data_IF_168292553772
#
_entry.id   IF_168292553772
#
_cell.length_a   1.000
_cell.length_b   1.000
_cell.length_c   1.000
_cell.angle_alpha   90.00
_cell.angle_beta   90.00
_cell.angle_gamma   90.00
#
_symmetry.space_group_name_H-M   'P 1'
#
loop_
_entity.id
_entity.type
_entity.pdbx_description
1 polymer ?
#
# COMPACT_ATOMS: atom_id res chain seq x y z
N UNK A 1 -23.74 -1.49 2.31
CA UNK A 1 -23.73 -2.12 3.59
C UNK A 1 -22.21 -1.75 3.51
N UNK A 2 -21.70 -1.24 4.26
CA UNK A 2 -20.19 -1.28 4.83
C UNK A 2 -19.97 -1.68 6.43
N UNK A 3 -19.45 -2.40 6.69
CA UNK A 3 -19.35 -3.14 8.03
C UNK A 3 -18.15 -3.07 8.62
N UNK A 4 -17.60 -1.88 9.15
CA UNK A 4 -16.21 -1.71 9.48
C UNK A 4 -15.61 -2.43 10.86
N UNK A 5 -16.28 -3.02 11.43
CA UNK A 5 -15.72 -3.92 12.28
C UNK A 5 -15.23 -5.67 11.79
N UNK A 6 -16.16 -5.71 10.64
CA UNK A 6 -15.84 -7.27 10.05
C UNK A 6 -14.51 -6.87 9.56
N UNK A 7 -14.42 -5.60 8.75
CA UNK A 7 -12.91 -5.25 8.11
C UNK A 7 -11.81 -5.35 9.28
N UNK A 8 -12.09 -5.01 10.25
CA UNK A 8 -11.03 -4.82 11.49
C UNK A 8 -10.71 -6.35 11.74
N UNK A 9 -11.81 -7.00 12.16
CA UNK A 9 -11.63 -8.14 12.14
C UNK A 9 -10.53 -9.35 11.67
N UNK A 10 -11.00 -9.17 10.01
CA UNK A 10 -10.76 -9.63 8.90
C UNK A 10 -8.93 -9.33 8.87
N UNK A 11 -8.59 -7.97 9.51
CA UNK A 11 -7.51 -7.03 9.01
C UNK A 11 -6.64 -8.04 10.39
N UNK A 12 -6.66 -8.17 11.78
CA UNK A 12 -6.29 -9.19 12.59
C UNK A 12 -6.01 -10.22 12.23
N UNK A 13 -6.84 -10.99 11.73
CA UNK A 13 -6.67 -12.31 11.15
C UNK A 13 -5.50 -12.37 10.17
N UNK A 14 -5.46 -11.61 9.27
CA UNK A 14 -4.41 -11.52 8.00
C UNK A 14 -3.14 -10.65 8.22
N UNK A 15 -2.84 -10.64 9.69
CA UNK A 15 -1.46 -9.77 10.25
C UNK A 15 -0.76 -10.80 9.70
N UNK A 16 0.64 -10.03 9.20
CA UNK A 16 1.74 -10.64 9.15
C UNK A 16 1.92 -11.56 7.77
N UNK A 17 0.51 -11.09 7.14
CA UNK A 17 0.33 -12.10 5.62
C UNK A 17 0.25 -10.89 4.50
N UNK A 18 -0.01 -9.59 4.73
CA UNK A 18 -0.08 -9.32 3.71
C UNK A 18 0.87 -8.61 2.47
N UNK A 19 2.49 -8.98 2.99
CA UNK A 19 2.88 -8.74 1.73
C UNK A 19 2.58 -9.87 0.71
N UNK A 20 2.43 -11.11 1.56
CA UNK A 20 2.24 -12.22 0.14
C UNK A 20 0.87 -12.28 -0.14
N UNK A 21 0.08 -11.66 0.12
CA UNK A 21 -1.40 -11.03 -0.13
C UNK A 21 -1.18 -10.45 -0.97
N UNK A 22 -0.77 -9.00 -0.89
CA UNK A 22 -0.39 -8.75 -2.44
C UNK A 22 -0.24 -8.71 -3.51
N UNK A 23 0.67 -9.75 -3.32
CA UNK A 23 1.25 -9.99 -4.69
C UNK A 23 0.20 -11.33 -5.42
N UNK A 24 -0.92 -11.95 -4.47
CA UNK A 24 -1.77 -12.77 -5.26
C UNK A 24 -2.88 -12.69 -6.11
N UNK A 25 -2.75 -12.99 -6.94
CA UNK A 25 -4.25 -12.63 -8.11
C UNK A 25 -5.23 -11.83 -7.58
N UNK A 26 -5.84 -12.66 -6.15
CA UNK A 26 -6.99 -13.39 -6.10
C UNK A 26 -6.96 -12.16 -4.48
N UNK A 27 -6.06 -12.64 -3.66
CA UNK A 27 -5.94 -11.87 -2.42
C UNK A 27 -5.39 -10.29 -2.75
N UNK A 28 -4.93 -9.87 -3.41
CA UNK A 28 -4.59 -8.34 -3.73
C UNK A 28 -6.03 -7.80 -3.64
N UNK A 29 -6.91 -8.20 -4.28
CA UNK A 29 -8.02 -7.65 -4.26
C UNK A 29 -8.78 -7.47 -3.12
N UNK A 30 -8.37 -8.15 -2.13
CA UNK A 30 -8.95 -8.03 -0.49
C UNK A 30 -7.95 -7.00 0.33
N UNK A 31 -7.13 -6.92 -0.27
CA UNK A 31 -6.04 -6.15 0.39
C UNK A 31 -6.78 -4.94 0.15
N UNK A 32 -6.94 -4.70 -1.26
CA UNK A 32 -7.07 -3.29 -1.47
C UNK A 32 -8.56 -2.72 -1.12
N UNK A 33 -9.68 -3.90 -0.78
CA UNK A 33 -10.70 -3.59 -0.35
C UNK A 33 -10.86 -3.43 0.76
N UNK A 34 -10.08 -4.23 2.03
CA UNK A 34 -9.61 -3.40 3.10
C UNK A 34 -8.86 -1.71 3.06
N UNK A 35 -7.91 -1.92 2.25
CA UNK A 35 -7.13 -0.27 2.47
C UNK A 35 -8.13 0.88 1.51
N UNK A 36 -8.84 0.57 0.90
CA UNK A 36 -10.36 1.37 0.88
C UNK A 36 -11.27 1.46 1.73
N UNK A 37 -11.78 0.52 2.80
CA UNK A 37 -13.04 0.82 3.31
C UNK A 37 -13.06 -0.03 4.57
N UNK A 38 -11.50 -0.19 5.36
CA UNK A 38 -11.40 0.29 6.73
C UNK A 38 -11.07 1.63 7.71
N UNK A 39 -11.11 1.75 8.71
CA UNK A 39 -10.92 2.39 9.53
C UNK A 39 -9.32 2.80 9.34
N UNK A 40 -8.79 4.15 9.19
CA UNK A 40 -7.42 4.76 9.39
C UNK A 40 -6.31 3.48 10.10
N UNK A 41 -6.78 2.91 11.31
CA UNK A 41 -5.97 2.14 12.08
C UNK A 41 -5.46 0.63 11.43
N UNK A 42 -6.69 0.01 10.98
CA UNK A 42 -6.63 -1.01 9.97
C UNK A 42 -5.33 -0.71 8.59
N UNK A 43 -6.25 0.67 8.29
CA UNK A 43 -5.23 1.03 7.01
C UNK A 43 -3.56 1.30 7.22
N UNK A 44 -3.21 1.27 8.07
CA UNK A 44 -1.94 1.55 9.29
C UNK A 44 -1.43 0.34 9.38
N UNK A 45 -2.46 -0.51 9.96
CA UNK A 45 -1.46 -1.49 10.07
C UNK A 45 -0.60 -2.45 8.72
N UNK A 46 -1.77 -2.38 7.90
CA UNK A 46 -1.86 -3.31 6.82
C UNK A 46 -0.53 -2.19 5.63
N UNK A 47 -0.51 -1.29 5.90
CA UNK A 47 0.49 -0.13 5.64
C UNK A 47 1.98 -0.65 5.84
N UNK A 48 2.00 -0.25 7.32
CA UNK A 48 3.02 -0.53 8.09
C UNK A 48 3.80 -2.24 7.48
N UNK A 49 3.00 -2.68 7.81
CA UNK A 49 3.51 -4.44 7.42
C UNK A 49 4.44 -4.62 6.09
N UNK A 50 3.91 -3.80 5.23
CA UNK A 50 4.01 -3.82 4.07
C UNK A 50 5.69 -3.26 4.08
N UNK A 51 5.38 -1.83 4.28
CA UNK A 51 6.55 -1.27 4.54
C UNK A 51 7.60 -2.27 5.79
N UNK A 52 7.44 -2.94 6.11
CA UNK A 52 7.86 -3.79 7.47
C UNK A 52 9.01 -4.93 6.33
N UNK A 53 8.24 -5.76 5.31
CA UNK A 53 8.57 -6.65 4.79
C UNK A 53 9.86 -6.79 4.10
N UNK A 54 10.36 -7.66 4.16
CA UNK A 54 12.04 -7.64 3.69
C UNK A 54 11.39 -8.00 1.77
N UNK A 55 9.90 -8.15 1.63
CA UNK A 55 9.47 -8.80 0.26
C UNK A 55 8.91 -7.18 -0.45
N UNK A 56 9.24 -5.72 0.60
CA UNK A 56 8.64 -4.73 0.13
C UNK A 56 8.88 -4.36 -1.57
N UNK A 57 10.35 -4.29 -2.13
CA UNK A 57 10.18 -4.25 -3.28
C UNK A 57 10.13 -5.17 -4.79
N UNK A 58 9.51 -6.77 -3.96
CA UNK A 58 8.69 -7.46 -4.98
C UNK A 58 7.39 -6.98 -5.02
N UNK A 59 6.77 -6.20 -3.98
CA UNK A 59 5.42 -5.80 -3.62
C UNK A 59 5.22 -4.84 -4.90
N UNK A 60 6.22 -4.01 -5.01
CA UNK A 60 6.28 -2.60 -5.81
C UNK A 60 6.13 -2.89 -7.41
N UNK A 61 7.07 -4.24 -7.80
CA UNK A 61 7.38 -4.99 -9.15
C UNK A 61 6.05 -6.11 -8.77
N UNK A 62 5.49 -6.13 -8.08
CA UNK A 62 4.57 -7.11 -8.40
C UNK A 62 3.29 -6.71 -9.98
N UNK A 63 2.87 -7.98 -10.73
CA UNK A 63 1.53 -7.03 -11.33
C UNK A 63 0.22 -6.63 -10.73
N UNK A 64 0.40 -7.25 -9.61
CA UNK A 64 -1.14 -7.11 -8.32
C UNK A 64 0.03 -6.62 -7.40
N UNK A 65 0.52 -6.58 -6.39
CA UNK A 65 0.99 -5.93 -5.95
C UNK A 65 1.20 -4.22 -6.22
N UNK A 66 1.67 -3.66 -7.43
CA UNK A 66 1.70 -2.28 -7.72
C UNK A 66 0.60 -1.72 -7.14
N UNK A 67 -0.60 -2.02 -6.99
CA UNK A 67 -1.78 -1.45 -7.40
C UNK A 67 -2.17 -1.45 -5.88
N UNK A 68 -1.99 -2.57 -5.17
CA UNK A 68 -2.20 -3.04 -3.34
C UNK A 68 -0.85 -1.59 -2.98
N UNK A 69 0.09 -1.53 -3.29
CA UNK A 69 1.35 -0.67 -2.92
C UNK A 69 1.06 0.93 -3.37
N UNK A 70 -0.16 1.35 -4.46
CA UNK A 70 -0.47 2.62 -4.92
C UNK A 70 -1.71 2.88 -3.68
N UNK A 71 -2.48 1.81 -3.97
CA UNK A 71 -3.67 2.13 -2.82
C UNK A 71 -3.45 2.17 -1.69
N UNK A 72 -2.43 1.55 -0.77
CA UNK A 72 -1.88 1.87 0.40
C UNK A 72 -1.50 3.30 0.60
N UNK A 73 -0.68 4.02 -0.63
CA UNK A 73 -0.06 5.25 -0.38
C UNK A 73 -1.26 6.42 -0.31
N UNK A 74 -2.27 5.90 -1.37
CA UNK A 74 -3.56 6.75 -1.17
C UNK A 74 -4.57 6.94 0.01
N UNK A 75 -4.27 5.71 0.50
CA UNK A 75 -5.27 5.46 1.89
C UNK A 75 -4.91 6.16 2.88
N UNK A 76 -3.26 6.11 3.24
CA UNK A 76 -2.38 6.06 4.29
C UNK A 76 -2.39 7.91 4.22
N UNK A 77 -2.71 8.71 5.84
CA UNK A 77 -2.24 9.86 5.85
C UNK A 77 -1.69 10.34 7.01
N UNK A 78 -0.98 11.49 6.96
CA UNK A 78 -0.05 11.93 7.88
C UNK A 78 1.38 11.08 7.79
N UNK A 79 1.65 11.26 8.94
CA UNK A 79 3.13 10.59 9.55
C UNK A 79 3.40 9.37 8.37
N UNK A 80 2.28 8.35 8.53
CA UNK A 80 2.23 7.32 7.62
C UNK A 80 2.24 7.05 6.45
N UNK A 81 2.11 7.85 5.42
CA UNK A 81 1.80 8.15 3.97
C UNK A 81 3.25 8.83 3.81
N UNK A 82 3.58 10.01 4.47
CA UNK A 82 5.50 10.47 4.36
C UNK A 82 6.59 9.40 4.44
N UNK A 83 6.16 8.55 5.38
CA UNK A 83 7.30 6.95 5.60
C UNK A 83 6.86 6.14 4.60
N UNK A 84 6.03 6.18 3.94
CA UNK A 84 5.97 5.32 2.70
C UNK A 84 6.27 5.89 1.62
N UNK A 85 5.85 6.85 1.39
CA UNK A 85 6.29 7.75 0.10
C UNK A 85 7.45 7.72 0.17
N UNK A 86 8.41 8.46 1.05
CA UNK A 86 10.09 8.43 1.31
C UNK A 86 10.81 6.74 1.00
N UNK A 87 10.12 5.75 1.70
CA UNK A 87 10.66 4.62 1.68
C UNK A 87 10.39 4.26 0.17
N UNK A 88 8.90 4.34 -0.89
CA UNK A 88 9.42 4.33 -1.79
C UNK A 88 10.65 4.91 -2.61
N UNK A 89 10.55 6.34 -3.17
CA UNK A 89 11.59 7.35 -2.92
C UNK A 89 13.10 6.67 -2.98
N UNK A 90 13.48 6.07 -1.95
CA UNK A 90 14.61 5.19 -1.93
C UNK A 90 15.15 4.50 -3.00
N UNK A 91 14.31 3.67 -3.11
CA UNK A 91 14.38 3.04 -4.03
C UNK A 91 13.90 2.62 -5.86
N UNK A 92 14.20 4.26 -5.77
CA UNK A 92 14.24 5.33 -6.96
C UNK A 92 14.77 4.15 -8.32
N UNK A 93 15.90 3.89 -8.14
CA UNK A 93 16.88 3.64 -8.97
C UNK A 93 16.11 1.99 -9.62
N UNK A 94 15.55 0.88 -8.51
CA UNK A 94 15.10 -0.25 -9.02
C UNK A 94 13.65 0.32 -9.35
N UNK A 95 12.86 1.16 -8.88
CA UNK A 95 11.59 1.22 -9.67
C UNK A 95 11.74 2.29 -11.08
N UNK A 96 12.06 2.94 -11.41
CA UNK A 96 12.31 3.71 -12.50
C UNK A 96 12.10 3.41 -13.90
N UNK A 97 12.65 1.61 -13.86
CA UNK A 97 13.05 1.07 -14.82
C UNK A 97 11.95 0.00 -14.98
N UNK A 98 11.31 -0.07 -13.89
CA UNK A 98 10.70 -1.33 -13.92
C UNK A 98 8.99 -1.01 -14.29
N UNK A 99 8.20 -1.92 -15.33
CA UNK A 99 7.00 -1.66 -15.96
C UNK A 99 5.89 -1.30 -15.05
N UNK A 100 5.94 -1.79 -13.93
CA UNK A 100 4.72 -1.54 -12.69
C UNK A 100 5.35 -0.45 -11.94
N UNK A 101 6.86 -0.51 -11.03
CA UNK A 101 7.39 0.14 -10.32
C UNK A 101 7.34 1.49 -11.00
N UNK A 102 7.59 1.20 -11.90
CA UNK A 102 7.59 3.22 -12.28
C UNK A 102 6.43 4.10 -11.89
N UNK A 103 5.25 3.43 -11.67
CA UNK A 103 3.51 3.53 -12.06
C UNK A 103 3.66 4.08 -10.40
N UNK A 104 4.25 3.47 -9.61
CA UNK A 104 3.95 3.14 -8.10
C UNK A 104 5.21 4.04 -7.09
N UNK A 105 6.45 4.55 -8.11
CA UNK A 105 7.37 5.75 -8.32
C UNK A 105 6.63 6.84 -8.35
N UNK A 106 5.93 7.09 -9.56
CA UNK A 106 5.34 8.80 -10.11
C UNK A 106 4.22 8.80 -8.92
N UNK A 107 3.78 7.85 -7.74
CA UNK A 107 2.59 8.34 -7.33
C UNK A 107 3.76 8.66 -6.12
N UNK A 108 4.31 8.46 -5.86
CA UNK A 108 5.12 8.40 -4.51
C UNK A 108 6.08 9.82 -4.78
N UNK A 109 6.34 10.18 -5.91
CA UNK A 109 6.87 11.59 -6.31
C UNK A 109 5.70 12.58 -6.15
N UNK A 110 4.38 12.43 -6.45
CA UNK A 110 3.32 13.46 -6.03
C UNK A 110 3.15 14.05 -4.69
N UNK A 111 3.36 13.25 -3.75
CA UNK A 111 2.80 13.43 -2.27
C UNK A 111 4.55 14.30 -1.70
N UNK A 112 5.36 14.41 -1.95
CA UNK A 112 6.51 15.41 -2.20
C UNK A 112 5.78 16.74 -1.79
N UNK A 113 4.91 17.45 -3.16
CA UNK A 113 4.68 18.50 -3.74
C UNK A 113 3.14 18.13 -2.54
N UNK A 114 3.22 19.39 -1.80
CA UNK A 114 2.29 19.55 -0.78
C UNK A 114 0.68 19.69 -1.18
N UNK A 115 0.46 18.58 -1.98
CA UNK A 115 -1.15 18.58 -2.59
C UNK A 115 -1.77 18.14 -1.71
N UNK A 116 -2.40 18.12 -0.85
CA UNK A 116 -3.88 17.45 -0.48
C UNK A 116 -4.65 16.79 -1.78
N UNK A 117 -4.16 16.04 -2.89
CA UNK A 117 -5.27 16.18 -3.77
C UNK A 117 -6.76 15.30 -3.00
N UNK A 118 -7.49 16.24 -2.81
CA UNK A 118 -8.97 15.72 -2.47
C UNK A 118 -9.38 14.73 -3.27
N UNK A 119 -9.93 13.37 -3.46
CA UNK A 119 -11.06 12.97 -4.35
C UNK A 119 -12.00 12.77 -3.68
#
# INVERSE_FOLDING_TARGET
MKIPLANEQMVQELRSKFDRLSVNKYASNVVEYLLSFSNQDAVKVIAEEIMRSRNFLNVLHDPYGNYVAQRALRCTKGHVRRRFSSLIKSHRLALQSHIYGKNVLTLAMAYTEGSEFNF
#
